data_IF_716600764631
#
_entry.id   IF_716600764631
#
_cell.length_a   1.000
_cell.length_b   1.000
_cell.length_c   1.000
_cell.angle_alpha   90.00
_cell.angle_beta   90.00
_cell.angle_gamma   90.00
#
_symmetry.space_group_name_H-M   'P 1'
#
loop_
_entity.id
_entity.type
_entity.pdbx_description
1 polymer ?
#
# COMPACT_ATOMS: atom_id res chain seq x y z
N UNK A 1 -13.16 4.80 14.31
CA UNK A 1 -12.04 5.27 13.87
C UNK A 1 -12.01 6.38 13.22
N UNK A 2 -10.48 7.31 13.91
CA UNK A 2 -10.33 8.55 13.31
C UNK A 2 -9.47 9.01 11.92
N UNK A 3 -9.84 8.86 10.59
CA UNK A 3 -9.08 9.36 9.64
C UNK A 3 -8.45 10.71 9.24
N UNK A 4 -6.68 10.62 9.34
CA UNK A 4 -6.61 11.96 9.40
C UNK A 4 -5.59 12.66 8.13
N UNK A 5 -5.59 11.65 6.91
CA UNK A 5 -4.91 11.58 5.76
C UNK A 5 -3.63 11.81 5.86
N UNK A 6 -3.15 10.82 6.88
CA UNK A 6 -1.36 9.75 7.04
C UNK A 6 -1.23 9.59 5.93
N UNK A 7 -1.94 9.05 5.17
CA UNK A 7 -1.49 8.38 3.99
C UNK A 7 -0.87 9.67 2.64
N UNK A 8 -1.53 10.96 2.99
CA UNK A 8 -1.06 12.13 1.83
C UNK A 8 -0.31 12.43 2.52
N UNK A 9 -0.24 12.71 3.81
CA UNK A 9 1.43 13.23 4.79
C UNK A 9 2.42 12.45 4.28
N UNK A 10 2.26 11.12 4.02
CA UNK A 10 3.39 9.85 3.94
C UNK A 10 3.93 10.30 2.50
N UNK A 11 3.03 10.95 1.48
CA UNK A 11 2.62 11.13 -0.09
C UNK A 11 4.15 12.16 -0.64
N UNK A 12 2.99 13.19 0.64
CA UNK A 12 4.10 14.79 1.02
C UNK A 12 5.60 14.70 1.47
N UNK A 13 5.76 13.76 2.35
CA UNK A 13 7.23 13.49 2.57
C UNK A 13 7.52 13.32 1.42
N UNK A 14 7.40 12.11 0.92
CA UNK A 14 8.60 11.49 -0.40
C UNK A 14 8.63 12.63 -1.06
N UNK A 15 7.81 13.44 -1.76
CA UNK A 15 7.86 14.58 -2.72
C UNK A 15 9.05 15.26 -2.25
N UNK A 16 8.57 15.73 -0.87
CA UNK A 16 9.59 16.73 -0.40
C UNK A 16 11.01 16.60 -0.37
N UNK A 17 11.05 15.22 0.02
CA UNK A 17 12.72 14.21 0.59
C UNK A 17 13.38 13.84 -0.99
N UNK A 18 12.42 13.74 -2.03
CA UNK A 18 12.48 13.57 -3.67
C UNK A 18 13.29 15.21 -3.93
N UNK A 19 12.63 16.57 -3.59
CA UNK A 19 13.22 17.74 -4.34
C UNK A 19 14.60 17.88 -3.59
N UNK A 20 14.71 17.59 -1.85
CA UNK A 20 16.14 17.49 -1.48
C UNK A 20 16.90 16.70 -1.84
N UNK A 21 16.77 15.60 -2.20
CA UNK A 21 17.51 14.61 -3.02
C UNK A 21 18.45 15.44 -4.33
N UNK A 22 17.36 16.03 -5.02
CA UNK A 22 18.08 16.59 -6.34
C UNK A 22 19.04 17.90 -6.30
N UNK A 23 18.91 18.72 -5.08
CA UNK A 23 19.02 19.63 -4.61
C UNK A 23 20.25 19.65 -3.77
N UNK A 24 20.82 18.78 -2.91
CA UNK A 24 22.05 18.36 -1.74
C UNK A 24 22.32 16.82 -2.31
N UNK A 25 24.07 17.44 -2.89
CA UNK A 25 24.21 16.02 -3.31
C UNK A 25 25.17 15.39 -1.99
N UNK A 26 25.07 14.05 -2.04
CA UNK A 26 25.21 13.22 -1.11
C UNK A 26 24.02 12.93 -0.11
N UNK A 27 23.10 13.30 -0.13
CA UNK A 27 21.81 13.53 0.40
C UNK A 27 21.49 11.78 0.68
N UNK A 28 21.29 11.22 -0.81
CA UNK A 28 20.61 10.31 -1.00
C UNK A 28 21.48 9.12 -0.91
N UNK A 29 23.02 9.32 -1.04
CA UNK A 29 23.70 7.95 -0.15
C UNK A 29 24.33 8.12 1.11
N UNK A 30 24.33 8.94 1.63
CA UNK A 30 23.73 9.19 3.29
C UNK A 30 22.71 8.79 3.83
N UNK A 31 21.53 8.14 3.21
CA UNK A 31 20.15 8.10 3.69
C UNK A 31 19.60 6.28 2.77
N UNK A 32 19.87 5.87 2.20
CA UNK A 32 19.32 4.84 0.95
C UNK A 32 19.79 3.91 2.18
N UNK A 33 19.21 2.63 1.68
CA UNK A 33 19.38 1.31 2.29
C UNK A 33 20.55 0.63 1.97
N UNK A 34 21.68 0.25 2.30
CA UNK A 34 23.01 -0.16 1.79
C UNK A 34 23.46 -1.34 3.07
N UNK A 35 24.72 -1.86 2.74
CA UNK A 35 25.60 -2.63 4.11
C UNK A 35 26.05 -1.47 5.29
N UNK A 36 26.09 -0.25 4.93
CA UNK A 36 26.40 0.49 6.27
C UNK A 36 24.91 0.25 7.37
N UNK A 37 23.96 -0.15 6.80
CA UNK A 37 22.78 -0.14 7.71
C UNK A 37 22.89 -1.10 9.04
N UNK A 38 24.10 -1.64 9.15
CA UNK A 38 24.24 -2.70 10.09
C UNK A 38 24.53 -1.59 11.51
N UNK A 39 25.23 -0.34 11.06
CA UNK A 39 25.72 0.41 11.97
C UNK A 39 25.40 1.89 11.91
N UNK A 40 23.76 2.05 11.02
CA UNK A 40 23.55 3.10 10.69
C UNK A 40 21.68 2.40 10.33
N UNK A 41 21.22 2.19 11.58
CA UNK A 41 19.87 1.74 11.46
C UNK A 41 18.63 2.31 10.78
N UNK A 42 19.12 3.54 11.16
CA UNK A 42 18.18 4.58 10.41
C UNK A 42 17.54 4.41 9.39
N UNK A 43 18.52 3.89 8.07
CA UNK A 43 18.64 3.53 7.08
C UNK A 43 17.01 2.60 6.57
N UNK A 44 17.26 1.79 7.67
CA UNK A 44 15.85 0.73 7.13
C UNK A 44 14.84 2.27 7.07
N UNK A 45 14.46 3.13 7.87
CA UNK A 45 13.41 3.87 7.97
C UNK A 45 13.67 4.86 7.34
N UNK A 46 14.82 5.74 6.72
CA UNK A 46 14.94 7.04 5.85
C UNK A 46 15.31 6.29 3.95
N UNK A 47 15.47 5.02 4.24
CA UNK A 47 15.15 4.55 2.74
C UNK A 47 13.68 4.58 2.14
N UNK A 48 12.79 4.55 3.00
CA UNK A 48 11.90 4.29 2.74
C UNK A 48 10.77 5.61 1.88
N UNK A 49 11.77 6.50 2.13
CA UNK A 49 10.95 7.58 1.88
C UNK A 49 12.17 8.52 0.71
N UNK A 50 12.76 7.92 -0.07
CA UNK A 50 14.37 8.39 -1.13
C UNK A 50 13.31 7.56 -2.56
N UNK A 51 13.48 8.50 -3.53
CA UNK A 51 13.43 7.41 -4.51
C UNK A 51 14.10 8.12 -5.60
N UNK A 52 14.08 6.94 -6.58
CA UNK A 52 15.75 7.24 -7.70
C UNK A 52 15.43 7.90 -8.58
N UNK A 53 14.43 8.03 -9.21
CA UNK A 53 13.65 8.66 -10.35
C UNK A 53 12.55 9.62 -10.14
N UNK A 54 11.38 10.64 -10.88
CA UNK A 54 10.78 11.12 -11.01
C UNK A 54 9.53 9.62 -11.08
N UNK A 55 10.03 9.13 -12.22
CA UNK A 55 9.05 8.12 -12.33
C UNK A 55 8.64 7.30 -11.04
N UNK A 56 9.57 6.67 -10.32
CA UNK A 56 9.73 5.81 -9.51
C UNK A 56 8.82 6.57 -8.49
N UNK A 57 8.98 8.18 -7.89
CA UNK A 57 8.11 8.78 -7.20
C UNK A 57 6.42 8.71 -7.37
N UNK A 58 6.12 8.78 -8.93
CA UNK A 58 5.34 8.67 -9.24
C UNK A 58 4.00 7.59 -8.73
N UNK A 59 4.68 7.07 -9.46
CA UNK A 59 4.22 5.83 -9.27
C UNK A 59 3.93 5.62 -7.74
N UNK A 60 4.99 5.08 -6.85
CA UNK A 60 4.84 5.13 -5.20
C UNK A 60 3.78 6.03 -4.51
N UNK A 61 3.79 7.17 -4.88
CA UNK A 61 3.19 8.56 -4.57
C UNK A 61 2.34 8.34 -4.99
N UNK A 62 1.28 7.60 -6.19
CA UNK A 62 0.08 7.53 -6.62
C UNK A 62 -0.51 6.26 -5.91
N UNK A 63 0.08 5.36 -5.85
CA UNK A 63 0.01 4.17 -5.02
C UNK A 63 -0.31 4.53 -3.53
N UNK A 64 0.47 5.44 -3.12
CA UNK A 64 0.56 5.07 -1.54
C UNK A 64 -0.76 6.62 -1.24
N UNK A 65 -1.20 7.14 -2.12
CA UNK A 65 -1.97 8.18 -1.69
C UNK A 65 -3.54 7.40 -2.28
N UNK A 66 -3.44 6.33 -2.78
CA UNK A 66 -4.71 5.92 -3.01
C UNK A 66 -4.48 4.71 -2.11
N UNK A 67 -3.84 3.55 -2.53
CA UNK A 67 -4.00 2.65 -1.71
C UNK A 67 -3.84 2.96 0.10
N UNK A 68 -3.21 3.47 0.31
CA UNK A 68 -2.94 4.28 1.84
C UNK A 68 -4.13 5.00 2.43
N UNK A 69 -4.80 5.52 1.32
CA UNK A 69 -5.78 5.92 2.08
C UNK A 69 -6.67 5.51 2.45
N UNK A 70 -6.81 4.84 0.98
CA UNK A 70 -8.18 3.42 1.38
C UNK A 70 -7.77 2.31 2.81
N UNK A 71 -6.73 1.83 3.10
CA UNK A 71 -6.61 1.40 3.89
C UNK A 71 -6.66 1.91 5.17
N UNK A 72 -6.13 3.26 4.92
CA UNK A 72 -6.07 4.42 6.83
C UNK A 72 -7.87 4.57 6.64
N UNK A 73 -8.80 4.48 5.87
CA UNK A 73 -9.63 4.82 5.81
C UNK A 73 -10.84 3.75 6.41
N UNK A 74 -9.83 1.79 6.37
CA UNK A 74 -10.70 1.20 7.05
C UNK A 74 -10.07 0.72 8.16
N UNK A 75 -8.98 0.93 8.31
CA UNK A 75 -8.08 0.35 10.41
C UNK A 75 -7.67 1.49 10.92
N UNK A 76 -8.29 2.63 10.68
CA UNK A 76 -7.92 4.46 11.11
C UNK A 76 -6.28 4.92 11.15
N UNK A 77 -5.90 6.05 11.14
CA UNK A 77 -4.81 6.73 10.81
C UNK A 77 -3.30 5.86 11.79
N UNK A 78 -3.86 5.84 13.40
CA UNK A 78 -2.63 4.87 13.86
C UNK A 78 -2.29 3.83 13.42
N UNK A 79 -3.14 2.58 13.07
CA UNK A 79 -2.89 1.60 12.24
C UNK A 79 -2.47 1.54 11.49
N UNK A 80 -2.26 2.49 10.33
CA UNK A 80 -2.31 2.75 9.62
C UNK A 80 -0.50 2.81 9.21
N UNK A 81 -0.26 3.42 10.29
CA UNK A 81 1.38 4.08 10.58
C UNK A 81 1.87 2.78 10.59
N UNK A 82 1.47 2.06 11.45
CA UNK A 82 1.97 0.69 12.00
C UNK A 82 2.08 0.01 11.00
N UNK A 83 1.07 -0.39 9.93
CA UNK A 83 0.97 -0.98 8.60
C UNK A 83 2.67 -0.69 7.83
N UNK A 84 2.26 0.85 7.94
CA UNK A 84 3.09 1.64 7.13
C UNK A 84 4.96 1.41 7.33
N UNK A 85 4.83 1.46 8.38
CA UNK A 85 6.31 1.55 8.90
C UNK A 85 6.84 0.10 9.44
N UNK A 86 5.86 -0.65 9.88
CA UNK A 86 6.46 -2.41 10.14
C UNK A 86 7.02 -3.21 8.69
N UNK A 87 5.61 -3.39 7.89
CA UNK A 87 6.14 -3.17 6.37
C UNK A 87 7.05 -2.82 5.53
N UNK A 88 7.01 -1.40 5.92
CA UNK A 88 8.53 -0.98 4.77
C UNK A 88 10.13 -0.96 5.51
N UNK A 89 10.14 -1.60 6.71
CA UNK A 89 11.14 -1.78 7.69
C UNK A 89 10.81 -3.21 7.23
N UNK A 90 10.37 -4.44 7.19
CA UNK A 90 10.66 -5.26 7.10
C UNK A 90 11.11 -5.90 5.67
N UNK A 91 10.47 -5.47 4.77
CA UNK A 91 10.97 -5.00 3.04
C UNK A 91 12.40 -4.67 3.18
N UNK A 92 12.65 -3.83 3.83
CA UNK A 92 14.33 -3.40 3.73
C UNK A 92 15.06 -4.16 4.36
N UNK A 93 14.29 -4.94 5.62
CA UNK A 93 15.47 -6.23 6.32
C UNK A 93 15.59 -7.37 5.17
N UNK A 94 14.67 -7.63 4.39
CA UNK A 94 14.09 -8.86 4.05
C UNK A 94 15.61 -8.53 2.39
N UNK A 95 15.16 -7.21 2.01
CA UNK A 95 15.94 -7.10 0.62
C UNK A 95 17.21 -6.41 0.86
N UNK A 96 18.07 -6.50 2.47
CA UNK A 96 19.22 -5.95 2.52
C UNK A 96 20.29 -7.14 2.38
N UNK A 97 20.18 -8.30 2.48
CA UNK A 97 21.38 -9.41 2.38
C UNK A 97 21.36 -9.44 0.42
N UNK A 98 20.48 -9.23 -0.14
CA UNK A 98 20.45 -10.03 -1.72
C UNK A 98 20.76 -8.28 -2.55
N UNK A 99 20.42 -6.96 -1.77
CA UNK A 99 20.65 -5.87 -2.87
C UNK A 99 21.85 -5.05 -2.22
N UNK A 100 22.48 -4.53 -3.28
CA UNK A 100 23.70 -3.43 -2.63
C UNK A 100 23.62 -2.60 -2.16
N UNK A 101 21.48 -2.35 -3.05
CA UNK A 101 21.29 -0.70 -2.65
C UNK A 101 20.00 -0.73 -2.67
N UNK A 102 19.12 -0.73 -1.65
CA UNK A 102 17.68 -0.27 -2.03
C UNK A 102 17.13 1.28 -1.87
N UNK A 103 16.03 1.90 -2.45
CA UNK A 103 15.28 2.84 -1.57
C UNK A 103 13.88 2.92 -2.49
N UNK A 104 12.98 3.34 -1.53
CA UNK A 104 11.55 3.48 -1.88
C UNK A 104 10.18 3.36 -0.85
N UNK A 105 9.39 3.68 -1.48
CA UNK A 105 8.15 3.32 -0.22
C UNK A 105 7.27 2.25 -0.68
N UNK A 106 8.21 1.39 -2.16
CA UNK A 106 7.51 0.26 -2.62
C UNK A 106 7.03 -0.90 -1.39
N UNK A 107 8.29 -0.65 -0.80
CA UNK A 107 7.85 -2.11 0.42
C UNK A 107 6.98 -1.91 0.94
N UNK A 108 6.32 -0.83 1.66
CA UNK A 108 5.38 -0.32 2.82
C UNK A 108 4.17 -0.63 1.73
N UNK A 109 4.04 -0.31 0.62
CA UNK A 109 3.08 -0.19 -0.24
C UNK A 109 2.73 -1.98 -0.79
N UNK A 110 3.99 -2.39 -1.05
CA UNK A 110 3.07 -3.67 -0.84
C UNK A 110 2.70 -4.26 0.02
N UNK A 111 2.89 -3.97 1.54
CA UNK A 111 2.28 -4.50 2.95
C UNK A 111 1.13 -3.85 2.87
N UNK A 112 0.68 -2.27 2.13
CA UNK A 112 -0.39 -2.00 2.39
C UNK A 112 -2.04 -2.74 1.27
N UNK A 113 -1.13 -3.17 0.36
CA UNK A 113 -1.34 -3.95 -0.83
C UNK A 113 -2.15 -5.35 -0.21
N UNK A 114 -0.95 -5.93 0.32
CA UNK A 114 -1.05 -7.54 0.83
C UNK A 114 -2.47 -7.29 2.24
N UNK A 115 -2.14 -6.31 3.01
CA UNK A 115 -3.46 -6.08 4.02
C UNK A 115 -4.77 -5.87 3.28
N UNK A 116 -4.47 -5.00 1.90
CA UNK A 116 -6.08 -4.67 1.34
C UNK A 116 -6.37 -5.80 0.58
N UNK A 117 -5.88 -6.94 0.77
CA UNK A 117 -6.05 -7.97 -0.43
C UNK A 117 -7.03 -8.95 0.68
N UNK A 118 -6.47 -9.09 1.91
CA UNK A 118 -7.26 -10.35 2.84
C UNK A 118 -8.17 -8.86 3.36
N UNK A 119 -8.46 -7.98 3.13
CA UNK A 119 -9.43 -7.01 3.82
C UNK A 119 -10.59 -6.76 3.35
N UNK A 120 -10.71 -6.37 1.86
CA UNK A 120 -11.59 -6.00 0.70
C UNK A 120 -11.32 -6.65 -0.39
N UNK A 121 -10.89 -8.04 -0.59
CA UNK A 121 -11.04 -8.78 -1.43
C UNK A 121 -11.52 -8.54 -2.79
N UNK A 122 -12.88 -8.23 -2.80
CA UNK A 122 -13.71 -8.00 -3.75
C UNK A 122 -13.42 -6.59 -4.24
N UNK A 123 -12.90 -5.52 -3.41
CA UNK A 123 -12.68 -4.29 -3.64
C UNK A 123 -11.88 -4.28 -5.04
N UNK A 124 -12.96 -3.51 -6.23
CA UNK A 124 -12.63 -3.44 -7.69
C UNK A 124 -11.35 -1.92 -7.70
N UNK A 125 -10.41 -2.55 -8.32
CA UNK A 125 -9.04 -1.73 -8.44
C UNK A 125 -9.08 -1.89 -10.50
N UNK A 126 -7.83 -0.63 -10.78
CA UNK A 126 -7.87 -0.51 -11.98
C UNK A 126 -6.09 -0.88 -12.20
N UNK A 127 -5.72 -1.91 -12.42
CA UNK A 127 -4.26 -2.35 -13.20
C UNK A 127 -4.09 -2.54 -14.29
N UNK A 128 -3.46 -1.78 -15.13
CA UNK A 128 -3.20 -1.75 -16.49
C UNK A 128 -4.05 -0.70 -17.41
N UNK A 129 -5.10 -0.21 -16.66
CA UNK A 129 -6.26 0.29 -16.97
C UNK A 129 -7.82 -0.99 -17.10
N UNK A 130 -7.30 -1.92 -16.43
CA UNK A 130 -8.23 -3.28 -16.59
C UNK A 130 -8.92 -3.14 -15.29
N UNK A 131 -10.58 -2.82 -14.99
CA UNK A 131 -10.60 -3.21 -14.02
C UNK A 131 -11.22 -4.50 -13.36
N UNK A 132 -10.33 -4.70 -12.27
CA UNK A 132 -10.41 -6.24 -11.61
C UNK A 132 -10.70 -6.41 -10.10
N UNK A 133 -11.06 -6.99 -9.47
CA UNK A 133 -10.80 -7.30 -7.70
C UNK A 133 -9.53 -7.47 -7.07
N UNK A 134 -9.81 -6.97 -5.83
CA UNK A 134 -8.02 -7.27 -5.22
C UNK A 134 -7.00 -8.13 -5.40
N UNK A 135 -8.09 -8.96 -5.06
CA UNK A 135 -7.52 -10.31 -5.05
C UNK A 135 -6.81 -10.45 -6.48
N UNK A 136 -7.26 -10.98 -7.64
CA UNK A 136 -6.62 -10.58 -8.88
C UNK A 136 -5.71 -10.19 -8.61
N UNK A 137 -5.38 -8.74 -8.46
CA UNK A 137 -4.97 -7.87 -8.41
C UNK A 137 -3.67 -8.31 -7.72
N UNK A 138 -3.74 -8.92 -6.59
CA UNK A 138 -2.91 -9.28 -5.47
C UNK A 138 -1.99 -10.25 -6.28
N UNK A 139 -2.53 -11.53 -7.01
CA UNK A 139 -2.34 -12.42 -7.50
C UNK A 139 -0.99 -11.98 -8.87
N UNK A 140 -1.53 -11.29 -9.28
CA UNK A 140 -0.73 -10.39 -10.95
C UNK A 140 0.68 -9.93 -10.23
N UNK A 141 0.67 -8.86 -9.18
CA UNK A 141 1.48 -8.64 -8.56
C UNK A 141 2.74 -9.48 -7.90
N UNK A 142 2.07 -10.36 -7.16
CA UNK A 142 3.15 -11.19 -6.49
C UNK A 142 3.70 -12.09 -7.88
N UNK A 143 3.07 -12.58 -8.95
CA UNK A 143 3.57 -13.55 -9.68
C UNK A 143 4.58 -12.65 -10.35
N UNK A 144 4.34 -11.34 -10.50
CA UNK A 144 4.98 -10.30 -11.62
C UNK A 144 6.42 -10.29 -10.24
N UNK A 145 6.37 -10.09 -9.17
CA UNK A 145 7.12 -10.00 -8.61
C UNK A 145 8.33 -11.40 -8.57
N UNK A 146 7.52 -12.36 -8.45
CA UNK A 146 8.54 -13.93 -8.37
C UNK A 146 9.07 -14.07 -9.61
N UNK A 147 8.63 -13.43 -10.93
CA UNK A 147 9.19 -13.87 -12.27
C UNK A 147 10.45 -12.70 -12.32
N UNK A 148 10.12 -11.51 -11.89
CA UNK A 148 11.20 -10.28 -11.84
C UNK A 148 12.61 -10.83 -10.92
N UNK A 149 12.32 -11.70 -10.31
CA UNK A 149 13.33 -12.09 -9.38
C UNK A 149 14.49 -13.10 -10.36
N UNK A 150 13.99 -13.71 -11.20
CA UNK A 150 14.64 -14.31 -12.40
C UNK A 150 15.77 -13.52 -13.70
N UNK A 151 14.76 -12.11 -13.79
CA UNK A 151 15.37 -10.90 -14.71
C UNK A 151 16.42 -9.73 -13.98
N UNK A 152 17.31 -9.75 -14.44
CA UNK A 152 18.21 -8.63 -14.05
C UNK A 152 17.16 -7.25 -14.00
N UNK A 153 17.16 -6.25 -13.01
CA UNK A 153 16.52 -5.10 -13.54
C UNK A 153 16.67 -4.62 -12.12
N UNK A 154 16.62 -3.15 -12.09
CA UNK A 154 16.75 -1.91 -10.82
C UNK A 154 15.68 -2.47 -9.62
N UNK A 155 14.85 -3.28 -9.69
CA UNK A 155 13.25 -3.43 -9.02
C UNK A 155 13.92 -4.61 -7.76
N UNK A 156 13.51 -4.11 -6.66
CA UNK A 156 13.75 -4.97 -4.99
C UNK A 156 12.30 -5.74 -4.72
N UNK A 157 12.66 -6.75 -5.93
CA UNK A 157 11.29 -7.67 -5.89
C UNK A 157 11.32 -8.48 -4.37
N UNK A 158 12.74 -9.08 -3.80
CA UNK A 158 12.30 -9.56 -2.65
C UNK A 158 12.09 -8.34 -1.57
N UNK A 159 12.03 -6.82 -1.68
CA UNK A 159 11.53 -6.24 -0.89
C UNK A 159 9.90 -6.27 -1.11
N UNK A 160 9.54 -6.28 -2.27
CA UNK A 160 7.73 -6.47 -2.24
C UNK A 160 7.14 -7.84 -2.03
N UNK A 161 7.65 -8.92 -2.37
CA UNK A 161 7.80 -10.04 -1.31
C UNK A 161 7.55 -10.03 0.40
N UNK A 162 8.65 -9.69 0.79
CA UNK A 162 8.77 -9.45 2.16
C UNK A 162 7.51 -8.08 2.68
N UNK A 163 7.26 -7.16 1.98
CA UNK A 163 6.45 -5.98 1.92
C UNK A 163 5.07 -6.61 2.36
N UNK A 164 4.69 -7.43 1.15
CA UNK A 164 3.16 -8.11 0.85
C UNK A 164 2.67 -9.42 2.40
N UNK A 165 4.03 -10.01 2.04
CA UNK A 165 3.88 -11.16 3.39
C UNK A 165 3.60 -10.48 4.71
N UNK A 166 4.47 -9.33 5.09
CA UNK A 166 3.84 -8.85 6.35
C UNK A 166 2.35 -8.19 5.73
N UNK A 167 2.26 -7.56 5.21
CA UNK A 167 0.78 -7.41 5.01
C UNK A 167 -0.47 -8.02 5.02
N UNK A 168 0.18 -9.41 4.20
CA UNK A 168 -1.13 -10.23 4.56
C UNK A 168 -1.00 -10.80 6.15
N UNK A 169 -0.21 -10.41 6.98
CA UNK A 169 0.27 -10.79 8.51
C UNK A 169 -1.11 -9.88 9.27
N UNK A 170 -0.89 -8.42 8.69
CA UNK A 170 -1.25 -7.68 9.01
C UNK A 170 -3.18 -7.63 8.60
N UNK A 171 -3.52 -8.09 7.15
CA UNK A 171 -4.71 -8.17 6.88
C UNK A 171 -5.41 -9.12 7.77
N UNK A 172 -4.81 -10.53 7.79
CA UNK A 172 -5.73 -11.49 8.73
C UNK A 172 -5.53 -11.36 10.37
N UNK A 173 -4.84 -10.09 10.92
CA UNK A 173 -5.26 -9.54 12.11
C UNK A 173 -6.15 -8.75 12.05
N UNK A 174 -6.36 -8.15 11.85
CA UNK A 174 -6.93 -6.98 11.39
C UNK A 174 -8.90 -7.35 10.98
N UNK A 175 -8.37 -8.15 10.23
CA UNK A 175 -9.42 -8.93 9.62
C UNK A 175 -10.82 -9.54 10.88
N UNK A 176 -10.05 -10.11 12.00
CA UNK A 176 -10.58 -10.98 13.34
C UNK A 176 -11.09 -9.43 14.24
N UNK A 177 -10.74 -8.09 14.17
CA UNK A 177 -10.87 -7.66 15.20
C UNK A 177 -11.44 -6.44 14.62
N UNK A 178 -11.58 -5.94 13.44
CA UNK A 178 -12.69 -5.18 12.84
C UNK A 178 -14.29 -5.10 12.70
N UNK A 179 -15.20 -4.82 12.95
CA UNK A 179 -16.47 -5.15 12.95
C UNK A 179 -16.78 -5.19 11.35
N UNK A 180 -17.25 -6.74 11.45
CA UNK A 180 -18.30 -7.01 9.92
C UNK A 180 -18.86 -5.79 9.49
N UNK A 181 -18.74 -5.33 8.41
CA UNK A 181 -19.65 -4.61 7.90
C UNK A 181 -20.76 -5.62 8.06
N UNK A 182 -22.20 -5.06 8.45
CA UNK A 182 -23.65 -5.63 8.10
C UNK A 182 -23.69 -5.86 6.91
N UNK A 183 -24.13 -7.09 6.61
CA UNK A 183 -24.53 -7.52 5.21
C UNK A 183 -25.71 -6.36 4.67
N UNK A 184 -25.00 -5.92 3.55
CA UNK A 184 -26.33 -5.26 3.40
C UNK A 184 -27.23 -6.14 3.02
N UNK A 185 -28.34 -5.89 3.59
CA UNK A 185 -29.78 -6.56 2.86
C UNK A 185 -30.06 -7.00 2.06
N UNK A 186 -30.10 -7.92 1.33
CA UNK A 186 -30.46 -8.22 0.21
C UNK A 186 -31.69 -7.84 0.11
N UNK A 187 -31.01 -6.68 -1.49
CA UNK A 187 -31.81 -6.44 -2.05
C UNK A 187 -33.08 -5.60 -1.48
N UNK A 188 -33.25 -4.36 -1.26
CA UNK A 188 -34.76 -3.98 -1.24
C UNK A 188 -35.92 -4.63 -2.37
N UNK A 189 -36.42 -5.94 -2.09
CA UNK A 189 -37.15 -6.59 -3.07
C UNK A 189 -37.76 -5.67 -3.34
N UNK A 190 -38.30 -4.87 -4.98
CA UNK A 190 -39.05 -4.15 -5.04
C UNK A 190 -39.97 -4.86 -5.14
N UNK A 191 -41.11 -5.00 -3.65
CA UNK A 191 -41.88 -5.60 -3.72
C UNK A 191 -43.01 -4.87 -4.27
N UNK A 192 -43.90 -5.21 -5.21
CA UNK A 192 -44.98 -4.06 -5.83
C UNK A 192 -45.62 -3.58 -5.08
N UNK A 193 -46.05 -3.46 -3.65
CA UNK A 193 -46.72 -2.86 -2.78
C UNK A 193 -46.01 -1.78 -2.49
N UNK A 194 -44.61 -2.13 -2.19
CA UNK A 194 -43.94 -0.81 -2.22
C UNK A 194 -43.22 -0.17 -2.60
N UNK A 195 -43.68 -0.12 -4.21
CA UNK A 195 -43.99 0.50 -5.13
C UNK A 195 -45.11 1.04 -5.73
N UNK A 196 -45.84 0.85 -4.82
CA UNK A 196 -47.94 1.36 -4.69
C UNK A 196 -47.79 2.91 -4.20
N UNK A 197 -47.18 2.23 -2.70
CA UNK A 197 -47.61 3.23 -1.63
C UNK A 197 -46.27 4.14 -1.81
N UNK A 198 -45.32 4.07 -3.15
CA UNK A 198 -44.30 4.93 -3.16
C UNK A 198 -45.12 6.24 -4.07
N UNK A 199 -45.94 5.48 -5.00
CA UNK A 199 -46.44 6.09 -6.53
C UNK A 199 -47.32 7.08 -5.67
N UNK A 200 -48.43 6.22 -4.71
CA UNK A 200 -49.77 6.88 -4.25
C UNK A 200 -48.68 8.27 -2.85
N UNK A 201 -47.82 8.18 -2.99
CA UNK A 201 -47.27 9.18 -2.28
C UNK A 201 -46.60 10.17 -2.69
N UNK A 202 -45.87 10.10 -4.11
CA UNK A 202 -45.22 10.89 -4.53
C UNK A 202 -45.83 11.19 -5.68
N UNK A 203 -46.75 10.89 -6.45
CA UNK A 203 -47.19 11.14 -7.62
C UNK A 203 -48.67 11.80 -7.90
N UNK A 204 -49.11 11.43 -6.34
CA UNK A 204 -50.82 12.30 -6.17
C UNK A 204 -50.34 13.34 -4.97
#
# INVERSE_FOLDING_TARGET
MTFKGIALWFTGICIIVFIIQNFIGGFTEALLLNQSAFIQPWRFLTAIFLHGSLPHLLYNGFALALFGSMLEALIGSKRFSLVFFVTGIGANLVAMPFYDSALGASGAIFGILGALILLRPGMMVLVYGLPMPMFIAGILWVAGDVLGLFVPSNIANLAHLGGIFLGFIFGAYYRNILPREPRRPQSLQFNEQNMREWEDHYLH
#
